data_IF_969256998124
#
_entry.id   IF_969256998124
#
_cell.length_a   1.000
_cell.length_b   1.000
_cell.length_c   1.000
_cell.angle_alpha   90.00
_cell.angle_beta   90.00
_cell.angle_gamma   90.00
#
_symmetry.space_group_name_H-M   'P 1'
#
loop_
_entity.id
_entity.type
_entity.pdbx_description
1 polymer ?
#
# COMPACT_ATOMS: atom_id res chain seq x y z
N UNK A 1 -7.73 -26.10 33.59
CA UNK A 1 -6.56 -24.35 33.17
C UNK A 1 -7.16 -23.32 33.49
N UNK A 2 -7.25 -22.31 33.65
CA UNK A 2 -7.98 -20.85 34.12
C UNK A 2 -7.94 -20.47 32.02
N UNK A 3 -7.32 -20.65 31.51
CA UNK A 3 -7.40 -19.99 30.15
C UNK A 3 -7.66 -20.85 28.90
N UNK A 4 -7.60 -22.33 29.29
CA UNK A 4 -8.46 -23.11 28.81
C UNK A 4 -9.98 -22.84 28.56
N UNK A 5 -10.62 -23.01 30.01
CA UNK A 5 -11.91 -22.33 30.77
C UNK A 5 -12.06 -20.96 29.59
N UNK A 6 -11.37 -19.73 29.79
CA UNK A 6 -11.27 -18.93 29.16
C UNK A 6 -11.66 -18.75 27.54
N UNK A 7 -10.79 -19.64 26.78
CA UNK A 7 -11.01 -19.69 25.06
C UNK A 7 -12.65 -20.71 24.99
N UNK A 8 -12.93 -21.71 26.11
CA UNK A 8 -13.83 -22.30 25.85
C UNK A 8 -15.20 -21.69 25.90
N UNK A 9 -15.40 -20.83 26.75
CA UNK A 9 -16.46 -20.04 27.79
C UNK A 9 -16.61 -18.40 26.32
N UNK A 10 -15.27 -18.19 25.81
CA UNK A 10 -15.44 -16.86 24.84
C UNK A 10 -15.57 -16.99 23.74
N UNK A 11 -15.13 -18.38 22.96
CA UNK A 11 -14.85 -18.39 21.79
C UNK A 11 -13.81 -17.71 21.30
N UNK A 12 -14.35 -17.33 19.39
CA UNK A 12 -12.94 -16.71 19.00
C UNK A 12 -13.07 -15.34 19.51
N UNK A 13 -11.33 -15.11 19.27
CA UNK A 13 -10.61 -14.07 19.59
C UNK A 13 -10.68 -12.88 18.82
N UNK A 14 -11.32 -12.07 18.72
CA UNK A 14 -11.86 -10.63 17.89
C UNK A 14 -10.41 -9.92 17.79
N UNK A 15 -9.93 -9.84 16.92
CA UNK A 15 -8.83 -9.13 16.45
C UNK A 15 -8.67 -8.14 15.58
N UNK A 16 -8.56 -6.49 16.23
CA UNK A 16 -8.43 -5.24 15.28
C UNK A 16 -7.58 -5.53 14.70
N UNK A 17 -7.23 -4.78 13.73
CA UNK A 17 -6.29 -4.40 12.56
C UNK A 17 -6.16 -2.95 11.84
N UNK A 18 -5.12 -2.84 11.57
CA UNK A 18 -5.48 -1.22 10.57
C UNK A 18 -5.18 -1.95 8.86
N UNK A 19 -6.67 -1.62 7.83
CA UNK A 19 -6.93 -2.16 6.86
C UNK A 19 -5.71 -1.55 5.81
N UNK A 20 -4.60 -0.51 6.49
CA UNK A 20 -3.42 0.30 5.29
C UNK A 20 -2.23 0.22 6.06
N UNK A 21 -1.98 -1.29 6.81
CA UNK A 21 -0.46 -1.13 7.01
C UNK A 21 0.11 -2.30 6.51
N UNK A 22 1.14 -2.06 5.99
CA UNK A 22 1.70 -2.11 4.63
C UNK A 22 2.48 -3.15 5.42
N UNK A 23 2.69 -4.34 4.94
CA UNK A 23 3.65 -5.44 5.80
C UNK A 23 3.20 -5.97 6.77
N UNK A 24 1.94 -5.61 7.31
CA UNK A 24 1.43 -5.83 8.80
C UNK A 24 -0.05 -6.33 8.31
N UNK A 25 -1.22 -5.81 7.83
CA UNK A 25 -2.22 -6.16 7.87
C UNK A 25 -2.92 -5.33 6.49
N UNK A 26 -2.14 -4.88 5.59
CA UNK A 26 -2.51 -4.19 4.39
C UNK A 26 -3.85 -5.37 3.79
N UNK A 27 -5.28 -5.01 3.41
CA UNK A 27 -6.36 -5.32 2.85
C UNK A 27 -5.94 -5.53 1.26
N UNK A 28 -5.95 -6.73 1.00
CA UNK A 28 -5.93 -6.46 -0.66
C UNK A 28 -7.76 -6.48 -1.07
N UNK A 29 -7.39 -5.63 -2.08
CA UNK A 29 -8.25 -5.04 -2.69
C UNK A 29 -9.59 -6.26 -3.59
N UNK A 30 -9.03 -7.40 -4.04
CA UNK A 30 -9.53 -8.01 -4.50
C UNK A 30 -10.35 -9.49 -3.61
N UNK A 31 -9.88 -9.34 -2.61
CA UNK A 31 -10.08 -11.18 -1.75
C UNK A 31 -11.08 -9.93 -0.38
N UNK A 32 -10.66 -8.82 0.06
CA UNK A 32 -11.31 -7.91 1.11
C UNK A 32 -10.37 -8.49 2.10
N UNK A 33 -9.34 -9.68 2.43
CA UNK A 33 -8.55 -9.96 3.55
C UNK A 33 -7.65 -9.44 3.72
N UNK A 34 -6.79 -9.41 5.03
CA UNK A 34 -5.92 -8.81 5.39
C UNK A 34 -4.66 -10.06 4.69
N UNK A 35 -3.49 -8.84 3.96
CA UNK A 35 -2.10 -9.75 3.70
C UNK A 35 -1.17 -9.11 4.18
N UNK A 36 -0.18 -10.15 4.89
CA UNK A 36 1.09 -9.16 5.58
C UNK A 36 1.25 -10.88 7.21
N UNK A 37 2.16 -10.16 7.74
CA UNK A 37 2.19 -10.69 9.30
C UNK A 37 1.08 -11.21 10.05
N UNK A 38 -0.03 -10.51 10.05
CA UNK A 38 -1.39 -11.36 10.68
C UNK A 38 -1.50 -11.94 10.16
N UNK A 39 -1.48 -12.52 9.53
CA UNK A 39 -2.17 -13.94 8.83
C UNK A 39 -0.71 -14.96 9.18
N UNK A 40 0.56 -14.54 9.39
CA UNK A 40 1.65 -15.84 9.49
C UNK A 40 1.17 -15.85 11.47
N UNK A 41 0.89 -14.82 11.90
CA UNK A 41 0.66 -15.41 13.22
C UNK A 41 -0.41 -15.95 13.86
N UNK A 42 -1.75 -15.77 12.79
CA UNK A 42 -2.84 -16.59 13.31
C UNK A 42 -2.42 -17.87 13.12
N UNK A 43 -2.14 -18.11 11.75
CA UNK A 43 -1.37 -19.41 11.09
C UNK A 43 -0.33 -20.45 12.25
N UNK A 44 0.05 -19.71 13.43
CA UNK A 44 0.86 -19.84 13.95
C UNK A 44 0.66 -20.30 15.69
N UNK A 45 0.27 -19.24 15.56
CA UNK A 45 -0.88 -18.90 16.77
C UNK A 45 -1.85 -20.40 17.57
N UNK A 46 -2.92 -20.29 16.23
CA UNK A 46 -3.44 -20.98 15.96
C UNK A 46 -3.46 -22.49 16.92
N UNK A 47 -2.29 -22.91 16.08
CA UNK A 47 -2.21 -24.44 17.08
C UNK A 47 -1.30 -24.16 18.47
N UNK A 48 -0.74 -23.34 18.60
CA UNK A 48 -0.22 -23.59 19.76
C UNK A 48 -0.27 -23.69 21.09
N UNK A 49 -1.91 -24.11 21.65
CA UNK A 49 -2.47 -24.04 22.80
C UNK A 49 -2.57 -26.16 22.72
N UNK A 50 -2.00 -26.33 21.99
CA UNK A 50 -1.94 -28.28 21.72
C UNK A 50 -3.37 -28.40 21.34
N UNK A 51 -4.19 -29.73 21.50
CA UNK A 51 -5.14 -29.99 21.10
C UNK A 51 -6.46 -29.22 20.74
N UNK A 52 -6.42 -27.96 21.62
CA UNK A 52 -7.66 -26.97 20.80
C UNK A 52 -6.61 -25.50 20.28
N UNK A 53 -7.10 -25.70 19.17
CA UNK A 53 -7.12 -24.61 18.61
C UNK A 53 -7.57 -23.17 19.03
N UNK A 54 -7.08 -22.17 18.44
CA UNK A 54 -7.18 -20.85 19.26
C UNK A 54 -8.40 -20.59 17.93
N UNK A 55 -9.68 -20.04 17.91
CA UNK A 55 -9.79 -19.54 17.03
C UNK A 55 -10.22 -18.04 16.97
N UNK A 56 -9.60 -17.13 15.10
CA UNK A 56 -9.76 -15.70 15.53
C UNK A 56 -10.71 -15.37 14.73
N UNK A 57 -10.95 -13.93 15.07
CA UNK A 57 -11.68 -12.95 13.90
C UNK A 57 -11.40 -11.98 13.94
N UNK A 58 -11.41 -11.70 12.51
CA UNK A 58 -10.68 -10.49 11.64
C UNK A 58 -11.71 -9.24 11.81
N UNK A 59 -11.22 -7.83 11.84
CA UNK A 59 -12.11 -6.55 11.92
C UNK A 59 -11.14 -5.44 11.47
N UNK A 60 -11.34 -5.17 10.03
CA UNK A 60 -10.32 -3.91 10.16
C UNK A 60 -10.84 -2.50 10.19
N UNK A 61 -10.05 -1.29 10.60
CA UNK A 61 -10.17 -0.52 11.02
C UNK A 61 -9.33 0.79 10.29
N UNK A 62 -10.00 1.54 9.71
CA UNK A 62 -9.40 2.49 8.71
C UNK A 62 -8.65 3.70 9.72
N UNK A 63 -8.51 3.78 11.16
CA UNK A 63 -7.62 4.33 11.81
C UNK A 63 -7.57 3.58 13.05
N UNK A 64 -6.32 4.18 13.62
CA UNK A 64 -6.17 3.64 15.03
C UNK A 64 -6.96 4.34 16.06
N UNK A 65 -7.59 5.36 16.54
CA UNK A 65 -8.57 5.63 16.78
C UNK A 65 -9.37 5.15 17.33
N UNK A 66 -10.65 4.72 16.08
CA UNK A 66 -11.61 3.96 16.04
C UNK A 66 -11.22 2.44 16.55
N UNK A 67 -10.00 1.45 15.99
CA UNK A 67 -9.77 0.55 16.64
C UNK A 67 -9.59 0.18 17.86
N UNK A 68 -8.88 1.70 18.83
CA UNK A 68 -8.77 1.80 20.02
C UNK A 68 -10.43 1.83 21.00
N UNK A 69 -11.42 2.71 20.13
CA UNK A 69 -12.36 2.73 20.95
C UNK A 69 -13.51 1.60 20.87
N UNK A 70 -13.00 0.37 19.36
CA UNK A 70 -13.83 -0.40 19.14
C UNK A 70 -13.21 -1.86 20.25
N UNK A 71 -11.73 -1.51 21.05
CA UNK A 71 -11.55 -2.40 22.17
C UNK A 71 -12.05 -2.02 23.13
N UNK A 72 -12.11 -0.45 23.31
CA UNK A 72 -13.20 -0.08 24.93
C UNK A 72 -14.69 -0.46 24.82
N UNK A 73 -14.82 -0.60 23.58
CA UNK A 73 -16.42 -0.91 23.40
C UNK A 73 -16.71 -2.45 23.49
N UNK A 74 -15.48 -3.37 23.55
CA UNK A 74 -15.13 -4.62 23.31
C UNK A 74 -15.72 -5.27 22.43
N UNK A 75 -16.04 -4.42 21.20
CA UNK A 75 -16.04 -5.30 19.91
C UNK A 75 -14.91 -5.72 19.07
N UNK A 76 -13.82 -5.76 19.81
CA UNK A 76 -12.84 -6.46 19.59
C UNK A 76 -12.25 -6.88 21.22
N UNK A 77 -11.39 -7.60 21.11
CA UNK A 77 -10.30 -8.50 22.22
C UNK A 77 -9.08 -7.90 22.31
N UNK A 78 -8.69 -7.45 21.36
CA UNK A 78 -7.20 -7.52 21.00
C UNK A 78 -7.04 -6.74 19.78
N UNK A 79 -6.01 -5.24 20.17
CA UNK A 79 -5.13 -5.21 18.57
C UNK A 79 -3.66 -5.42 18.20
N UNK A 80 -4.15 -5.99 16.68
CA UNK A 80 -3.04 -7.12 16.35
C UNK A 80 -1.92 -6.42 17.09
N UNK A 81 -1.31 -4.87 16.06
CA UNK A 81 -0.08 -4.29 16.64
C UNK A 81 -0.02 -2.72 16.98
N UNK A 82 0.47 -2.37 18.16
CA UNK A 82 0.38 -1.44 19.09
C UNK A 82 2.24 -1.56 18.80
N UNK A 83 2.67 0.20 19.25
CA UNK A 83 3.77 0.00 18.80
C UNK A 83 4.17 -0.12 21.13
N UNK A 84 5.67 -0.62 21.28
CA UNK A 84 6.20 -0.83 22.22
C UNK A 84 6.20 0.35 23.63
N UNK A 85 5.23 1.34 23.69
CA UNK A 85 5.35 2.19 24.08
C UNK A 85 4.25 2.45 25.10
N UNK A 86 4.92 2.35 26.71
CA UNK A 86 4.01 2.31 28.09
C UNK A 86 3.02 3.13 27.78
N UNK A 87 3.75 4.36 27.68
CA UNK A 87 3.04 5.59 27.91
C UNK A 87 1.79 5.86 27.14
N UNK A 88 1.86 5.76 25.95
CA UNK A 88 1.05 5.36 25.37
C UNK A 88 -0.15 4.50 25.50
N UNK A 89 -0.04 3.38 25.94
CA UNK A 89 -0.62 2.00 26.63
C UNK A 89 -1.54 2.48 27.38
N UNK A 90 -0.89 3.40 28.72
CA UNK A 90 -1.22 3.74 30.11
C UNK A 90 -1.90 5.11 29.79
N UNK A 91 -2.17 6.07 29.01
CA UNK A 91 -2.95 7.18 27.99
C UNK A 91 -4.58 6.31 27.50
N UNK A 92 -3.89 5.40 27.11
CA UNK A 92 -4.90 4.56 26.52
C UNK A 92 -6.08 3.58 26.83
N UNK A 93 -5.16 3.24 28.49
CA UNK A 93 -6.06 2.41 29.49
C UNK A 93 -5.91 0.81 28.93
N UNK A 94 -4.68 0.38 28.35
CA UNK A 94 -4.29 -0.54 27.12
C UNK A 94 -3.15 -1.16 28.60
N UNK A 95 -3.06 -2.99 27.92
CA UNK A 95 -1.65 -3.37 28.26
C UNK A 95 -1.10 -4.00 27.50
N UNK A 96 0.16 -3.98 27.39
CA UNK A 96 1.10 -4.19 25.99
C UNK A 96 1.52 -5.70 26.14
N UNK A 97 1.63 -6.60 25.56
CA UNK A 97 2.43 -7.93 25.41
C UNK A 97 3.85 -8.01 24.98
N UNK A 98 4.28 -8.99 25.55
CA UNK A 98 5.60 -9.18 24.67
C UNK A 98 6.00 -8.58 23.87
N UNK A 99 7.14 -8.54 23.17
CA UNK A 99 7.32 -7.90 21.64
C UNK A 99 6.83 -9.24 20.73
N UNK A 100 6.03 -8.65 19.44
CA UNK A 100 5.53 -9.93 18.59
C UNK A 100 6.88 -10.24 17.50
N UNK A 101 7.77 -8.78 17.10
CA UNK A 101 8.42 -8.48 16.09
C UNK A 101 9.21 -7.04 16.51
N UNK A 102 10.42 -7.36 15.50
CA UNK A 102 11.21 -6.07 15.63
C UNK A 102 11.22 -5.65 14.07
N UNK A 103 11.54 -4.46 13.90
CA UNK A 103 11.56 -3.50 12.70
C UNK A 103 12.83 -2.94 12.95
N UNK A 104 14.11 -3.09 11.83
CA UNK A 104 15.03 -2.51 11.98
C UNK A 104 14.71 -1.28 11.15
N UNK A 105 14.70 -0.04 11.13
CA UNK A 105 14.59 1.09 10.11
C UNK A 105 15.52 1.63 9.61
N UNK A 106 15.52 1.98 8.74
CA UNK A 106 16.69 2.70 7.62
C UNK A 106 16.33 3.88 6.67
N UNK A 107 16.89 4.61 7.43
CA UNK A 107 16.65 6.17 6.59
C UNK A 107 17.97 6.10 5.12
N UNK A 108 17.33 6.85 4.27
CA UNK A 108 18.25 6.98 3.08
C UNK A 108 18.65 8.78 3.20
N UNK A 109 19.78 8.83 3.18
CA UNK A 109 20.50 9.89 3.16
C UNK A 109 21.29 10.36 2.06
N UNK A 110 21.21 11.85 1.68
CA UNK A 110 22.69 12.28 1.23
C UNK A 110 23.85 13.29 1.83
N UNK A 111 23.20 13.46 2.80
CA UNK A 111 24.54 13.93 3.67
C UNK A 111 25.61 12.54 4.24
N UNK A 112 26.77 13.32 3.69
CA UNK A 112 28.30 12.20 4.06
C UNK A 112 28.62 12.42 5.08
N UNK A 113 28.29 13.20 6.26
CA UNK A 113 28.26 12.22 7.41
C UNK A 113 26.81 12.66 8.78
N UNK A 114 25.81 11.46 8.24
CA UNK A 114 24.34 11.81 9.02
C UNK A 114 25.13 10.77 10.74
N UNK A 115 24.47 11.70 11.61
CA UNK A 115 24.88 11.64 12.85
C UNK A 115 22.96 11.13 13.31
N UNK A 116 23.02 10.52 13.74
CA UNK A 116 21.07 9.62 14.52
C UNK A 116 21.12 10.60 15.62
N UNK A 117 22.15 11.14 16.52
CA UNK A 117 22.27 11.67 17.65
C UNK A 117 22.08 13.02 17.48
N UNK A 118 22.14 13.29 16.89
CA UNK A 118 22.08 14.66 16.50
C UNK A 118 20.87 15.80 15.55
N UNK A 119 20.27 16.63 15.78
CA UNK A 119 19.08 16.87 15.25
C UNK A 119 18.97 17.06 13.76
N UNK A 120 17.58 16.29 12.86
CA UNK A 120 17.61 15.91 12.15
C UNK A 120 16.25 16.34 11.42
N UNK A 121 16.27 16.76 9.94
CA UNK A 121 15.16 17.05 9.38
C UNK A 121 14.77 15.68 9.01
N UNK A 122 13.88 15.39 9.00
CA UNK A 122 13.21 13.86 8.39
C UNK A 122 12.06 13.94 7.96
N UNK A 123 12.23 13.66 6.13
CA UNK A 123 11.02 13.52 5.22
C UNK A 123 10.04 11.86 5.43
N UNK A 124 8.91 12.30 5.72
CA UNK A 124 8.12 10.69 5.63
C UNK A 124 6.64 10.87 4.77
N UNK A 125 6.70 9.97 3.73
CA UNK A 125 5.67 9.82 3.49
C UNK A 125 4.28 10.10 4.49
N UNK A 126 3.16 10.75 4.24
CA UNK A 126 2.20 10.55 4.84
C UNK A 126 1.87 9.55 5.31
N UNK A 127 1.58 7.81 4.90
CA UNK A 127 0.83 6.84 4.67
C UNK A 127 1.83 5.83 5.11
N UNK A 128 3.06 6.08 5.94
CA UNK A 128 4.43 5.80 6.20
C UNK A 128 4.12 6.22 7.82
N UNK A 129 2.86 5.14 8.19
CA UNK A 129 2.45 5.78 9.53
C UNK A 129 3.64 5.12 10.49
N UNK A 130 3.86 3.68 10.59
CA UNK A 130 4.98 3.03 11.10
C UNK A 130 6.46 3.64 11.41
N UNK A 131 6.79 4.65 10.20
CA UNK A 131 8.53 5.31 10.37
C UNK A 131 8.25 6.52 10.75
N UNK A 132 6.77 7.43 10.78
CA UNK A 132 6.64 8.53 11.60
C UNK A 132 6.55 8.57 12.92
N UNK A 133 5.57 6.86 13.51
CA UNK A 133 5.53 6.92 14.75
C UNK A 133 7.04 6.40 15.55
N UNK A 134 8.02 6.01 14.76
CA UNK A 134 9.15 5.35 14.95
C UNK A 134 10.00 6.52 15.55
N UNK A 135 10.39 7.32 14.04
CA UNK A 135 11.33 8.80 14.58
C UNK A 135 10.77 9.44 16.00
N UNK A 136 8.96 9.75 15.95
CA UNK A 136 8.68 10.33 17.10
C UNK A 136 9.29 9.89 18.55
N UNK A 137 9.01 8.67 18.31
CA UNK A 137 9.54 7.87 19.80
C UNK A 137 10.85 7.51 19.74
N UNK A 138 11.46 7.58 19.70
CA UNK A 138 12.85 7.15 19.32
C UNK A 138 14.23 8.16 19.21
N UNK A 139 13.54 8.60 18.13
CA UNK A 139 14.42 10.34 17.60
C UNK A 139 13.37 11.55 18.39
N UNK A 140 13.06 12.23 19.28
CA UNK A 140 12.16 12.98 19.59
C UNK A 140 12.81 14.34 19.13
N UNK A 141 13.86 14.53 19.13
CA UNK A 141 14.25 15.59 18.58
C UNK A 141 14.81 16.26 17.14
N UNK A 142 14.45 15.12 16.76
CA UNK A 142 14.38 15.17 15.12
C UNK A 142 13.19 16.12 14.47
N UNK A 143 13.26 16.69 13.57
CA UNK A 143 11.80 17.23 12.78
C UNK A 143 11.72 16.48 11.37
N UNK A 144 10.26 16.29 12.25
CA UNK A 144 9.48 15.58 11.17
C UNK A 144 9.14 16.74 10.03
N UNK A 145 8.71 16.14 8.41
CA UNK A 145 8.54 17.13 7.27
C UNK A 145 7.37 15.70 6.73
N UNK A 146 6.01 15.53 6.60
CA UNK A 146 5.31 15.12 6.12
C UNK A 146 5.15 15.38 4.64
N UNK A 147 4.89 14.50 3.43
CA UNK A 147 4.96 14.42 2.23
C UNK A 147 3.96 13.44 1.79
N UNK A 148 3.16 14.17 0.97
CA UNK A 148 2.41 13.31 0.58
C UNK A 148 2.41 11.70 -0.54
N UNK A 149 3.75 11.69 -0.85
CA UNK A 149 4.05 10.82 -1.50
C UNK A 149 5.84 10.18 -0.89
N UNK A 150 6.19 8.73 -1.00
CA UNK A 150 7.66 8.55 -1.07
C UNK A 150 8.60 9.41 -2.12
N UNK A 151 8.07 9.64 -3.24
CA UNK A 151 8.50 10.27 -4.42
C UNK A 151 8.92 11.52 -3.91
N UNK A 152 8.23 12.09 -3.14
CA UNK A 152 7.98 13.94 -2.71
C UNK A 152 9.32 13.62 -1.50
N UNK A 153 9.24 12.75 -0.75
CA UNK A 153 9.91 12.53 0.68
C UNK A 153 11.44 12.62 -0.08
N UNK A 154 11.68 11.53 -1.02
CA UNK A 154 13.02 11.31 -1.27
C UNK A 154 13.75 12.54 -2.16
N UNK A 155 12.46 13.51 -3.27
CA UNK A 155 12.82 14.42 -3.62
C UNK A 155 13.91 15.77 -2.65
N UNK A 156 12.54 15.56 -1.57
CA UNK A 156 13.12 16.71 -0.64
C UNK A 156 14.59 16.50 0.26
N UNK A 157 15.18 15.21 -0.17
CA UNK A 157 16.24 14.84 0.61
C UNK A 157 17.45 15.22 -0.21
N UNK A 158 17.05 14.57 -1.73
CA UNK A 158 17.68 15.04 -3.02
C UNK A 158 18.35 16.49 -3.18
N UNK A 159 16.97 17.39 -2.69
CA UNK A 159 17.39 18.91 -2.75
C UNK A 159 17.61 19.43 -1.72
N UNK A 160 18.11 18.70 -0.68
CA UNK A 160 18.52 18.94 0.80
C UNK A 160 17.67 20.24 1.50
N UNK A 161 16.25 19.72 1.24
CA UNK A 161 15.29 20.50 2.19
C UNK A 161 14.82 19.39 3.03
N UNK A 162 15.60 18.15 3.12
CA UNK A 162 15.28 17.48 4.23
C UNK A 162 16.96 16.64 4.49
N UNK A 163 17.13 15.75 5.75
CA UNK A 163 18.84 15.10 5.47
C UNK A 163 18.60 13.90 5.48
N UNK A 164 17.29 13.52 5.45
CA UNK A 164 17.11 11.98 5.50
C UNK A 164 15.51 11.88 5.05
N UNK A 165 15.18 10.40 4.72
CA UNK A 165 13.77 10.03 4.31
C UNK A 165 13.62 8.68 5.16
N UNK A 166 12.70 8.36 5.56
CA UNK A 166 12.33 6.90 6.20
C UNK A 166 11.71 6.50 5.07
N UNK A 167 13.19 4.88 4.22
CA UNK A 167 12.45 4.26 3.89
C UNK A 167 12.13 2.38 3.88
N UNK A 168 11.09 2.28 3.62
CA UNK A 168 10.25 0.65 3.20
C UNK A 168 12.18 0.19 2.80
N UNK A 169 12.03 -0.88 3.54
CA UNK A 169 13.43 -1.59 3.17
C UNK A 169 13.42 -1.74 1.86
N UNK A 170 12.58 -2.08 1.16
CA UNK A 170 12.52 -2.62 -0.27
C UNK A 170 12.41 -1.39 -1.65
N UNK A 171 12.37 -0.56 -0.39
CA UNK A 171 12.31 0.75 -1.47
C UNK A 171 13.58 1.31 -1.45
N UNK A 172 14.69 1.20 -0.53
CA UNK A 172 15.63 1.55 -0.40
C UNK A 172 16.60 1.50 -1.46
N UNK A 173 16.78 0.12 -2.09
CA UNK A 173 17.68 -0.67 -3.07
C UNK A 173 17.40 -0.27 -4.59
N UNK A 174 15.89 0.26 -4.93
CA UNK A 174 15.50 0.68 -5.88
C UNK A 174 15.88 2.12 -5.99
N UNK A 175 15.83 2.93 -5.02
CA UNK A 175 16.51 4.49 -4.67
C UNK A 175 18.00 5.03 -4.77
N UNK A 176 18.50 3.53 -4.01
CA UNK A 176 19.96 3.78 -4.02
C UNK A 176 20.73 3.27 -5.65
N UNK A 177 20.05 2.82 -6.30
CA UNK A 177 20.52 2.11 -7.95
C UNK A 177 20.57 3.80 -8.25
N UNK A 178 19.50 4.93 -8.38
CA UNK A 178 19.63 5.63 -9.45
C UNK A 178 20.09 7.17 -8.83
N UNK A 179 20.53 7.30 -7.51
CA UNK A 179 20.43 8.48 -6.40
C UNK A 179 22.02 8.46 -5.84
N UNK A 180 22.51 9.48 -5.65
CA UNK A 180 23.94 9.80 -4.90
C UNK A 180 23.68 9.33 -3.16
N UNK A 181 22.40 8.83 -2.89
CA UNK A 181 21.67 8.17 -1.81
C UNK A 181 22.88 6.95 -1.26
N UNK A 182 22.27 7.05 0.21
CA UNK A 182 23.09 5.98 0.64
C UNK A 182 22.07 5.24 1.85
N UNK A 183 21.91 4.15 2.28
CA UNK A 183 21.10 3.70 3.05
C UNK A 183 22.13 4.15 4.89
N UNK A 184 21.30 4.06 5.46
CA UNK A 184 21.97 3.52 6.93
C UNK A 184 20.70 3.11 8.05
N UNK A 185 21.22 2.13 8.61
CA UNK A 185 19.93 1.43 9.77
C UNK A 185 20.52 2.23 11.13
N UNK A 186 19.44 2.90 11.50
CA UNK A 186 19.59 3.14 12.59
C UNK A 186 19.55 2.68 13.73
N UNK A 187 20.22 2.81 15.08
CA UNK A 187 20.88 2.00 15.98
C UNK A 187 19.55 1.31 17.29
N UNK A 188 18.22 1.88 17.02
CA UNK A 188 16.69 2.17 17.72
C UNK A 188 16.41 1.07 16.76
N UNK A 189 15.63 -0.26 17.22
CA UNK A 189 15.02 -0.84 16.64
C UNK A 189 13.30 -0.47 17.31
N UNK A 190 12.51 -0.85 15.77
CA UNK A 190 10.75 -0.76 16.67
C UNK A 190 10.23 -2.18 16.85
N UNK A 191 10.04 -1.82 18.46
CA UNK A 191 9.19 -3.49 18.87
C UNK A 191 8.28 -3.30 18.88
N UNK A 192 6.95 -4.06 18.02
CA UNK A 192 5.60 -4.16 17.99
C UNK A 192 5.39 -5.01 19.06
N UNK A 193 3.89 -4.73 19.90
CA UNK A 193 3.48 -5.94 20.88
C UNK A 193 1.65 -5.71 20.20
N UNK A 194 0.80 -6.82 20.87
CA UNK A 194 -0.43 -6.64 21.21
C UNK A 194 -0.95 -5.77 22.08
N UNK A 195 -2.30 -5.35 22.02
CA UNK A 195 -2.54 -4.40 23.02
C UNK A 195 -4.39 -5.06 23.52
N UNK A 196 -4.35 -5.30 24.48
CA UNK A 196 -5.72 -5.54 25.19
C UNK A 196 -6.22 -4.80 26.56
N UNK A 197 -7.40 -5.00 26.44
CA UNK A 197 -7.92 -3.82 27.92
C UNK A 197 -7.44 -4.82 28.98
N UNK A 198 -7.31 -3.81 30.09
CA UNK A 198 -6.25 -3.83 31.29
C UNK A 198 -6.94 -5.25 32.56
N UNK A 199 -8.57 -4.76 32.12
CA UNK A 199 -8.98 -6.07 32.42
C UNK A 199 -8.49 -7.31 32.27
N UNK A 200 -8.53 -7.34 30.91
CA UNK A 200 -8.18 -9.20 29.89
C UNK A 200 -7.05 -9.50 30.16
N UNK A 201 -6.51 -9.80 31.58
CA UNK A 201 -5.32 -10.27 32.24
C UNK A 201 -5.17 -11.75 31.08
N UNK A 202 -6.08 -12.29 31.43
CA UNK A 202 -6.22 -14.01 30.54
C UNK A 202 -5.82 -14.11 29.35
N UNK A 203 -6.28 -13.09 28.55
CA UNK A 203 -6.21 -12.88 26.92
C UNK A 203 -4.77 -12.59 27.22
N UNK A 204 -4.28 -11.43 27.67
CA UNK A 204 -2.88 -11.04 27.57
C UNK A 204 -1.88 -12.62 28.12
N UNK A 205 -1.70 -12.80 28.82
CA UNK A 205 -1.31 -14.67 29.39
C UNK A 205 -1.18 -15.41 28.03
N UNK A 206 -2.50 -15.42 27.66
CA UNK A 206 -2.69 -16.35 26.29
C UNK A 206 -1.77 -15.96 25.37
N UNK A 207 -1.80 -14.71 24.77
CA UNK A 207 -1.04 -14.07 23.71
C UNK A 207 0.66 -14.17 24.01
N UNK A 208 0.96 -13.80 24.80
CA UNK A 208 2.40 -13.72 25.93
C UNK A 208 2.64 -15.32 25.83
N UNK A 209 2.34 -16.67 25.83
CA UNK A 209 2.63 -17.97 25.46
C UNK A 209 2.36 -18.03 23.99
N UNK A 210 1.49 -17.36 22.93
CA UNK A 210 1.47 -17.77 21.94
C UNK A 210 2.89 -17.06 21.01
N UNK A 211 3.40 -16.24 21.42
CA UNK A 211 4.83 -15.34 21.06
C UNK A 211 5.50 -16.17 21.33
N UNK A 212 5.76 -16.78 22.80
CA UNK A 212 7.30 -17.43 23.48
C UNK A 212 7.40 -18.68 22.58
N UNK A 213 5.92 -19.36 21.76
CA UNK A 213 5.72 -20.23 21.28
C UNK A 213 6.49 -20.19 19.60
N UNK A 214 6.46 -18.98 19.25
CA UNK A 214 6.78 -18.48 17.61
C UNK A 214 8.70 -18.65 17.53
N UNK A 215 9.05 -18.73 16.81
CA UNK A 215 10.57 -18.33 16.50
C UNK A 215 10.67 -17.22 16.63
N UNK A 216 11.61 -16.53 17.34
CA UNK A 216 11.98 -15.38 17.28
C UNK A 216 12.21 -14.22 16.40
N UNK A 217 12.62 -14.79 15.09
CA UNK A 217 13.22 -13.92 14.25
C UNK A 217 12.16 -14.41 13.01
N UNK A 218 11.39 -15.29 12.83
CA UNK A 218 10.62 -15.82 11.88
C UNK A 218 9.54 -14.52 11.41
N UNK A 219 8.84 -13.92 12.12
CA UNK A 219 7.75 -12.54 11.95
C UNK A 219 8.40 -11.35 11.13
N UNK A 220 9.60 -11.09 12.04
CA UNK A 220 10.30 -10.20 11.24
C UNK A 220 10.90 -10.54 10.06
N UNK A 221 11.28 -11.61 9.80
CA UNK A 221 12.04 -11.98 8.56
C UNK A 221 10.46 -12.09 7.65
N UNK A 222 9.24 -12.33 7.60
CA UNK A 222 8.41 -12.39 6.99
C UNK A 222 7.74 -10.94 6.98
N UNK A 223 8.34 -10.06 7.64
CA UNK A 223 7.55 -8.69 7.42
C UNK A 223 8.43 -8.03 6.43
N UNK A 224 10.18 -8.47 6.41
CA UNK A 224 10.69 -7.77 5.36
C UNK A 224 10.07 -8.23 4.70
N UNK A 225 9.85 -9.36 3.89
CA UNK A 225 9.59 -10.10 2.47
C UNK A 225 7.99 -9.44 2.13
N UNK A 226 6.73 -8.80 3.38
CA UNK A 226 5.73 -8.37 3.16
C UNK A 226 5.95 -7.29 2.80
N UNK A 227 6.77 -6.49 3.42
CA UNK A 227 7.32 -5.05 3.05
C UNK A 227 7.86 -4.38 1.62
N UNK A 228 8.31 -5.80 1.27
CA UNK A 228 9.33 -5.53 -0.05
C UNK A 228 8.43 -6.05 -0.99
N UNK A 229 7.80 -6.73 -0.93
CA UNK A 229 6.32 -7.68 -1.96
C UNK A 229 5.84 -6.19 -2.84
N UNK A 230 6.34 -6.25 -4.14
CA UNK A 230 5.79 -5.84 -5.44
C UNK A 230 4.00 -5.12 -4.43
N UNK A 231 3.83 -4.55 -4.20
CA UNK A 231 1.99 -3.72 -3.96
C UNK A 231 1.73 -4.08 -5.51
N UNK A 232 0.21 -4.38 -5.09
CA UNK A 232 -0.53 -4.42 -7.17
C UNK A 232 -0.60 -2.56 -6.74
N UNK A 233 0.08 -2.17 -7.52
CA UNK A 233 -0.20 -1.22 -8.38
C UNK A 233 -1.52 -1.49 -8.58
N UNK A 234 -2.55 -0.82 -8.15
CA UNK A 234 -3.60 -0.58 -8.35
C UNK A 234 -3.92 0.53 -10.25
N UNK A 235 -4.62 0.10 -10.99
CA UNK A 235 -4.74 0.92 -12.49
C UNK A 235 -4.63 2.52 -12.03
N UNK A 236 -5.65 2.72 -10.94
CA UNK A 236 -5.94 3.84 -10.61
C UNK A 236 -3.96 5.26 -10.52
N UNK A 237 -3.57 3.98 -9.41
CA UNK A 237 -2.27 3.90 -8.84
C UNK A 237 -1.38 4.65 -10.21
N UNK A 238 -1.12 3.26 -11.72
CA UNK A 238 -0.72 3.41 -12.11
C UNK A 238 -0.67 4.46 -13.00
N UNK A 239 -1.68 5.09 -13.33
CA UNK A 239 -2.24 6.11 -14.02
C UNK A 239 -2.26 7.30 -13.59
N UNK A 240 -1.96 7.81 -12.38
CA UNK A 240 -1.80 8.49 -11.35
C UNK A 240 -0.03 9.28 -11.55
N UNK A 241 0.68 7.78 -11.41
CA UNK A 241 2.27 8.43 -11.54
C UNK A 241 2.69 7.65 -13.02
N UNK A 242 1.49 7.92 -13.84
CA UNK A 242 2.42 7.70 -15.34
C UNK A 242 1.66 8.39 -16.65
N UNK A 243 1.01 9.43 -16.08
CA UNK A 243 0.11 10.51 -16.57
C UNK A 243 0.47 11.31 -18.33
N UNK A 244 1.58 11.17 -18.51
CA UNK A 244 2.71 11.07 -19.81
C UNK A 244 1.92 9.87 -20.36
N UNK A 245 2.43 8.60 -19.93
CA UNK A 245 2.20 7.69 -20.79
C UNK A 245 0.82 7.52 -21.46
N UNK A 246 -0.47 7.51 -20.73
CA UNK A 246 -1.38 8.10 -20.52
C UNK A 246 -1.99 8.69 -21.93
N UNK A 247 -0.99 10.00 -21.68
CA UNK A 247 -1.57 10.77 -22.28
C UNK A 247 -1.26 10.72 -23.62
N UNK A 248 0.14 10.02 -23.97
CA UNK A 248 0.55 9.71 -25.19
C UNK A 248 -0.23 8.81 -26.02
N UNK A 249 -0.68 7.87 -25.43
CA UNK A 249 -1.54 6.58 -25.42
C UNK A 249 -3.29 7.02 -26.19
N UNK A 250 -3.53 8.17 -25.40
CA UNK A 250 -4.82 8.91 -25.66
C UNK A 250 -4.46 9.46 -26.98
N UNK A 251 -3.63 10.28 -27.15
CA UNK A 251 -3.04 11.03 -28.24
C UNK A 251 -3.06 9.85 -29.59
N UNK A 252 -1.88 8.90 -29.20
CA UNK A 252 -2.21 7.95 -30.25
C UNK A 252 -3.56 7.96 -30.97
N UNK A 253 -4.71 7.08 -30.29
CA UNK A 253 -6.10 6.62 -30.79
C UNK A 253 -6.94 7.94 -30.85
N UNK A 254 -6.33 9.06 -30.80
CA UNK A 254 -7.40 10.25 -31.72
C UNK A 254 -6.77 10.22 -33.07
N UNK A 255 -5.30 9.79 -33.11
CA UNK A 255 -4.75 10.27 -34.46
C UNK A 255 -4.99 9.08 -35.16
N UNK A 256 -5.33 8.00 -34.69
CA UNK A 256 -5.89 6.74 -35.60
C UNK A 256 -7.34 7.21 -35.73
N UNK A 257 -8.04 7.73 -35.12
CA UNK A 257 -9.83 8.27 -35.43
C UNK A 257 -9.42 9.20 -36.47
N UNK A 258 -8.90 9.92 -36.40
CA UNK A 258 -9.05 11.06 -37.51
C UNK A 258 -8.14 10.55 -38.63
N UNK A 259 -7.14 9.68 -38.72
CA UNK A 259 -6.49 8.80 -40.14
C UNK A 259 -7.85 7.88 -40.53
N UNK A 260 -8.52 7.56 -40.05
CA UNK A 260 -9.80 6.30 -40.41
C UNK A 260 -10.95 7.69 -40.85
N UNK A 261 -11.02 8.45 -40.19
CA UNK A 261 -11.81 9.58 -40.97
C UNK A 261 -11.73 10.03 -42.19
N UNK A 262 -10.77 10.72 -42.42
CA UNK A 262 -10.09 10.99 -43.43
C UNK A 262 -10.11 9.68 -44.63
N UNK A 263 -9.71 8.63 -44.55
CA UNK A 263 -9.88 7.56 -45.47
C UNK A 263 -10.92 7.49 -46.01
N UNK A 264 -12.10 7.36 -45.04
CA UNK A 264 -13.45 7.12 -45.53
C UNK A 264 -13.29 8.54 -45.86
N UNK A 265 -13.24 9.67 -45.80
CA UNK A 265 -13.47 10.76 -46.89
C UNK A 265 -13.34 10.48 -48.21
N UNK A 266 -11.82 10.34 -48.02
CA UNK A 266 -11.20 10.00 -49.27
C UNK A 266 -12.01 9.08 -50.31
N UNK A 267 -12.36 7.66 -49.52
CA UNK A 267 -12.95 6.75 -50.58
C UNK A 267 -14.33 7.63 -50.75
N UNK A 268 -15.24 7.82 -50.19
CA UNK A 268 -16.63 8.75 -50.65
C UNK A 268 -16.31 9.40 -51.49
N UNK A 269 -15.11 10.45 -51.69
CA UNK A 269 -14.90 11.31 -52.61
C UNK A 269 -14.80 10.44 -53.99
N UNK A 270 -13.64 9.77 -53.91
CA UNK A 270 -13.66 8.82 -55.33
C UNK A 270 -15.04 8.26 -55.58
N UNK A 271 -15.38 7.44 -54.94
CA UNK A 271 -16.64 7.27 -55.37
C UNK A 271 -17.65 7.75 -55.97
N UNK A 272 -17.57 9.42 -55.37
CA UNK A 272 -18.62 10.58 -56.23
C UNK A 272 -18.58 10.41 -56.99
N UNK A 273 -17.21 10.95 -57.58
CA UNK A 273 -16.21 11.27 -58.63
C UNK A 273 -17.18 9.91 -60.11
N UNK A 274 -16.78 8.88 -59.54
CA UNK A 274 -16.75 7.47 -59.99
C UNK A 274 -18.38 7.80 -60.87
N UNK A 275 -19.03 7.41 -59.89
CA UNK A 275 -20.72 8.12 -59.97
C UNK A 275 -21.26 9.16 -60.94
N UNK A 276 -20.55 10.34 -60.56
CA UNK A 276 -20.47 11.65 -61.81
C UNK A 276 -19.95 11.31 -63.15
N UNK A 277 -18.97 10.21 -62.96
CA UNK A 277 -18.52 10.13 -64.82
C UNK A 277 -19.22 9.13 -65.41
N UNK A 278 -19.74 8.01 -64.89
CA UNK A 278 -21.01 7.07 -64.99
C UNK A 278 -22.05 7.87 -65.48
N UNK A 279 -23.05 8.65 -64.38
CA UNK A 279 -23.70 9.83 -65.17
C UNK A 279 -23.84 10.20 -66.35
N UNK A 280 -22.51 11.23 -66.16
CA UNK A 280 -22.05 11.91 -67.47
C UNK A 280 -21.66 10.91 -68.92
N UNK A 281 -21.29 10.04 -68.90
CA UNK A 281 -21.54 9.17 -69.90
C UNK A 281 -22.39 8.15 -70.30
N UNK A 282 -23.34 8.23 -69.77
CA UNK A 282 -25.04 7.32 -69.78
C UNK A 282 -25.87 9.10 -69.98
N UNK A 283 -25.18 9.79 -70.06
CA UNK A 283 -26.37 11.38 -70.31
C UNK A 283 -25.59 11.40 -71.40
N UNK A 284 -24.55 11.05 -71.80
CA UNK A 284 -23.78 11.32 -73.05
C UNK A 284 -24.04 10.41 -74.21
N UNK A 285 -24.26 8.86 -73.66
CA UNK A 285 -24.82 7.85 -74.62
C UNK A 285 -26.44 8.64 -75.17
N UNK A 286 -27.51 8.87 -73.93
CA UNK A 286 -28.96 8.81 -74.11
C UNK A 286 -28.81 10.38 -75.19
N UNK A 287 -27.75 11.72 -75.22
CA UNK A 287 -27.83 11.96 -76.05
C UNK A 287 -27.32 12.02 -77.52
N UNK A 288 -26.58 10.80 -77.75
CA UNK A 288 -26.17 10.63 -78.94
C UNK A 288 -27.22 9.68 -79.51
N UNK A 289 -27.67 8.78 -78.69
CA UNK A 289 -29.05 7.76 -79.49
C UNK A 289 -29.86 8.80 -80.04
N UNK A 290 -30.48 9.81 -78.74
CA UNK A 290 -31.37 10.87 -79.19
C UNK A 290 -31.15 11.18 -80.77
N UNK A 291 -29.94 11.77 -81.11
CA UNK A 291 -29.68 12.35 -82.41
C UNK A 291 -29.43 11.50 -83.45
N UNK A 292 -29.11 10.33 -83.16
CA UNK A 292 -28.80 9.34 -83.97
C UNK A 292 -30.74 8.33 -84.50
N UNK A 293 -31.38 8.78 -83.81
CA UNK A 293 -32.78 8.17 -83.71
C UNK A 293 -33.57 9.43 -85.13
N UNK A 294 -33.14 10.95 -84.51
CA UNK A 294 -33.70 11.77 -85.59
C UNK A 294 -33.48 12.21 -86.70
N UNK A 295 -32.50 11.70 -87.22
CA UNK A 295 -31.95 11.61 -88.44
C UNK A 295 -32.65 10.24 -89.36
N UNK A 296 -33.57 10.70 -90.64
CA UNK A 296 -33.35 9.30 -91.43
C UNK A 296 -32.76 9.05 -92.24
#
# INVERSE_FOLDING_TARGET
>A
DEEQNWLEQHGAVRIGYLKNDVGISLVDTESEKPVGIINDYISLASGCLGEKNIEFQLTGFDSQEEELQALKDSRIDMIFHMNQNPYEAEQNDVILSNTVFEVNVAVLTGVKKFDENKENTVAVSRNNLLGKWYISFNYPFWKIKEYDSSAEADKAVQSGEADCFVAKAGQSLKTLEDSKMRSIFLTKSGASCFAVTRENTTLMNILNKTIQTLPDSRLSSQFCVYENAPGKVTLAEYIKDNLWVVSIWFVSVVLIIVWIIVYLLIQARKAQIQAEKANAAKSDFLFNMSHDIRTP
#
